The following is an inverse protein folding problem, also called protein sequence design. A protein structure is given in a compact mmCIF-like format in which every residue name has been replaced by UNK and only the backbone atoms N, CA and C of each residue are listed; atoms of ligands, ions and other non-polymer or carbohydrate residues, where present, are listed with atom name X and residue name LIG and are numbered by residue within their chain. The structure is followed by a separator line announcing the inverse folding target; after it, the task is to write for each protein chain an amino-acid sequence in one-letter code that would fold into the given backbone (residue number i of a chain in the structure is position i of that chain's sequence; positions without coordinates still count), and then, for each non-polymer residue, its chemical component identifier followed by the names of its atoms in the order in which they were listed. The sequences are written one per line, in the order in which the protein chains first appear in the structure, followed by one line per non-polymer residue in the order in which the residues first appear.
data_IF_414699701398
#
_entry.id   IF_414699701398
#
_cell.length_a   1.000
_cell.length_b   1.000
_cell.length_c   1.000
_cell.angle_alpha   90.00
_cell.angle_beta   90.00
_cell.angle_gamma   90.00
#
_symmetry.space_group_name_H-M   'P 1'
#
loop_
_entity.id
_entity.type
_entity.pdbx_description
1 polymer ?
#
# COMPACT_ATOMS: atom_id res chain seq x y z
N UNK A 1 8.11 6.78 22.37
CA UNK A 1 7.25 7.79 21.58
C UNK A 1 6.60 8.26 23.01
N UNK A 2 5.87 9.97 23.09
CA UNK A 2 4.68 10.04 23.52
C UNK A 2 3.53 9.58 23.03
N UNK A 3 2.57 9.00 23.92
CA UNK A 3 0.91 9.13 22.95
C UNK A 3 0.45 10.36 23.31
N UNK A 4 0.05 10.84 22.28
CA UNK A 4 -0.51 12.36 22.07
C UNK A 4 -2.16 12.09 22.16
N UNK A 5 -2.65 12.43 22.85
CA UNK A 5 -4.35 12.59 23.39
C UNK A 5 -4.93 13.23 21.58
N UNK A 6 -5.74 12.61 21.21
CA UNK A 6 -6.71 13.50 19.93
C UNK A 6 -7.67 14.54 20.47
N UNK A 7 -7.49 15.46 20.15
CA UNK A 7 -9.18 16.40 20.15
C UNK A 7 -9.98 16.07 18.71
N UNK A 8 -9.78 15.25 17.98
CA UNK A 8 -10.41 14.98 16.73
C UNK A 8 -12.07 14.23 17.49
N UNK A 9 -13.26 14.67 16.98
CA UNK A 9 -14.07 14.15 17.57
C UNK A 9 -15.00 13.91 16.11
N UNK A 10 -15.38 12.73 15.44
CA UNK A 10 -16.36 12.55 14.10
C UNK A 10 -17.36 13.07 14.50
N UNK A 11 -17.83 13.62 12.97
CA UNK A 11 -19.32 14.08 12.81
C UNK A 11 -20.04 13.43 13.68
N UNK A 12 -21.11 13.32 14.30
CA UNK A 12 -22.53 12.79 14.94
C UNK A 12 -23.18 11.96 14.00
N UNK A 13 -23.29 11.98 12.71
CA UNK A 13 -23.49 10.77 11.89
C UNK A 13 -23.03 9.90 11.93
N UNK A 14 -21.37 10.00 11.86
CA UNK A 14 -20.62 8.61 11.63
C UNK A 14 -20.20 8.10 12.91
N UNK A 15 -21.38 7.78 13.54
CA UNK A 15 -21.40 7.08 15.19
C UNK A 15 -20.34 6.27 15.63
N UNK A 16 -20.40 5.48 14.21
CA UNK A 16 -18.96 3.97 14.45
C UNK A 16 -18.56 3.94 13.13
N UNK A 17 -17.28 2.89 13.46
CA UNK A 17 -16.19 2.70 12.68
C UNK A 17 -16.50 2.56 11.45
N UNK A 18 -17.78 1.68 11.31
CA UNK A 18 -17.75 1.18 9.50
C UNK A 18 -18.54 2.44 9.06
N UNK A 19 -19.23 3.69 9.46
CA UNK A 19 -19.61 4.50 8.89
C UNK A 19 -18.34 5.45 8.10
N UNK A 20 -17.65 5.93 9.37
CA UNK A 20 -16.57 6.08 9.39
C UNK A 20 -15.54 5.73 8.44
N UNK A 21 -14.94 4.35 8.40
CA UNK A 21 -14.54 3.88 6.81
C UNK A 21 -15.54 4.14 5.63
N UNK A 22 -16.57 3.82 5.64
CA UNK A 22 -17.51 3.85 4.29
C UNK A 22 -17.92 5.29 3.98
N UNK A 23 -17.78 6.11 4.73
CA UNK A 23 -18.50 7.38 4.29
C UNK A 23 -17.25 8.26 3.65
N UNK A 24 -16.15 8.29 3.52
CA UNK A 24 -15.27 8.94 2.98
C UNK A 24 -15.40 8.41 1.58
N UNK A 25 -15.54 7.02 1.52
CA UNK A 25 -15.47 6.57 0.17
C UNK A 25 -16.32 7.54 -0.95
N UNK A 26 -17.37 7.77 -0.88
CA UNK A 26 -18.40 8.40 -1.60
C UNK A 26 -18.46 9.86 -1.69
N UNK A 27 -17.98 10.57 -0.40
CA UNK A 27 -18.06 12.05 -0.70
C UNK A 27 -16.55 12.43 -1.29
N UNK A 28 -15.67 11.95 -1.73
CA UNK A 28 -14.44 12.77 -2.49
C UNK A 28 -14.40 13.17 -3.90
N UNK A 29 -14.67 13.81 -4.63
CA UNK A 29 -14.46 13.85 -5.75
C UNK A 29 -12.93 13.30 -6.40
N UNK A 30 -13.39 12.63 -7.42
CA UNK A 30 -12.21 12.13 -7.92
C UNK A 30 -11.59 13.45 -8.91
N UNK A 31 -10.13 13.54 -9.08
CA UNK A 31 -9.63 14.30 -9.96
C UNK A 31 -8.61 13.47 -10.76
N UNK A 32 -9.13 12.95 -11.62
CA UNK A 32 -8.66 12.17 -12.90
C UNK A 32 -7.43 12.78 -13.43
N UNK A 33 -7.20 14.19 -13.73
CA UNK A 33 -5.87 14.91 -14.08
C UNK A 33 -4.84 14.90 -12.86
N UNK A 34 -5.16 14.60 -11.75
CA UNK A 34 -4.22 15.23 -11.04
C UNK A 34 -2.50 14.82 -11.09
N UNK A 35 -2.51 13.59 -11.44
CA UNK A 35 -0.97 12.93 -11.86
C UNK A 35 0.03 13.26 -12.98
N UNK A 36 0.57 12.89 -13.26
CA UNK A 36 1.73 11.98 -14.07
C UNK A 36 2.39 11.16 -13.87
N UNK A 37 2.16 10.49 -14.77
CA UNK A 37 2.99 8.55 -14.71
C UNK A 37 4.08 8.50 -14.98
N UNK A 38 5.11 7.87 -14.41
CA UNK A 38 6.46 7.27 -15.09
C UNK A 38 6.53 5.83 -14.28
N UNK A 39 7.74 5.55 -15.04
CA UNK A 39 7.79 4.43 -14.77
C UNK A 39 9.25 4.52 -14.14
N UNK A 40 9.80 2.86 -12.75
CA UNK A 40 11.07 3.30 -12.32
C UNK A 40 11.16 1.56 -12.42
N UNK A 41 12.52 1.42 -13.42
CA UNK A 41 12.81 -0.06 -13.45
C UNK A 41 13.45 -0.76 -12.61
N UNK A 42 12.83 -1.35 -11.39
CA UNK A 42 13.58 -2.35 -10.70
C UNK A 42 14.85 -3.33 -10.93
N UNK A 43 16.07 -3.56 -10.17
CA UNK A 43 17.11 -4.34 -10.04
C UNK A 43 16.77 -5.61 -10.80
N UNK A 44 15.15 -6.35 -10.55
CA UNK A 44 15.12 -7.33 -10.50
C UNK A 44 14.39 -7.93 -12.02
N UNK A 45 14.05 -6.48 -13.19
CA UNK A 45 13.97 -6.82 -14.26
C UNK A 45 12.71 -6.47 -14.29
N UNK A 46 11.83 -6.28 -13.31
CA UNK A 46 10.54 -5.56 -13.14
C UNK A 46 10.44 -3.96 -13.06
N UNK A 47 9.51 -3.24 -12.59
CA UNK A 47 9.20 -1.85 -12.34
C UNK A 47 7.93 -1.24 -11.36
N UNK A 48 8.23 -0.27 -10.61
CA UNK A 48 7.33 0.53 -10.11
C UNK A 48 6.75 1.60 -10.82
N UNK A 49 5.16 1.87 -10.91
CA UNK A 49 4.77 2.71 -11.44
C UNK A 49 4.15 3.69 -10.64
N UNK A 50 5.02 4.87 -11.06
CA UNK A 50 5.03 5.89 -9.86
C UNK A 50 4.03 7.33 -10.45
N UNK A 51 2.93 7.59 -10.01
CA UNK A 51 2.19 8.99 -10.21
C UNK A 51 2.58 10.01 -9.08
N UNK A 52 2.98 11.23 -10.19
CA UNK A 52 3.60 12.52 -9.54
C UNK A 52 2.83 13.77 -9.77
N UNK A 53 2.30 14.57 -8.54
CA UNK A 53 2.31 15.52 -8.69
C UNK A 53 3.31 17.09 -9.14
N UNK A 54 4.00 17.54 -9.63
CA UNK A 54 5.82 18.11 -9.53
C UNK A 54 5.18 19.76 -9.29
N UNK A 55 5.31 20.25 -8.89
CA UNK A 55 5.34 21.82 -8.70
C UNK A 55 6.85 22.16 -8.77
N UNK A 56 7.82 21.61 -8.64
CA UNK A 56 9.53 21.99 -8.29
C UNK A 56 9.87 22.42 -7.65
N UNK A 57 9.24 22.13 -5.92
CA UNK A 57 9.81 21.87 -4.78
C UNK A 57 10.93 21.20 -4.14
N UNK A 58 11.37 21.74 -3.26
CA UNK A 58 12.45 21.09 -2.35
C UNK A 58 12.05 20.01 -1.66
N UNK A 59 10.35 19.73 -1.33
CA UNK A 59 10.41 18.91 -0.44
C UNK A 59 9.22 17.72 -0.66
N UNK A 60 9.30 16.87 -0.94
CA UNK A 60 9.16 15.51 -1.36
C UNK A 60 7.80 15.12 -0.45
N UNK A 61 6.85 14.63 -0.54
CA UNK A 61 6.25 13.23 0.03
C UNK A 61 5.78 12.11 -0.79
N UNK A 62 6.27 11.24 -0.26
CA UNK A 62 6.14 10.05 -1.14
C UNK A 62 5.06 9.26 -0.63
N UNK A 63 3.92 8.85 -0.90
CA UNK A 63 2.77 7.90 -0.60
C UNK A 63 2.66 6.49 -1.28
N UNK A 64 2.61 5.85 0.04
CA UNK A 64 1.92 3.74 -0.22
C UNK A 64 0.60 4.00 0.17
N UNK A 65 0.20 3.28 -0.54
CA UNK A 65 -1.46 3.10 -0.65
C UNK A 65 -1.60 2.21 0.21
N UNK A 66 -2.84 1.75 0.83
CA UNK A 66 -3.13 0.04 1.35
C UNK A 66 -3.15 -0.44 0.40
N UNK A 67 -4.05 -1.94 0.67
CA UNK A 67 -4.06 -3.43 0.20
C UNK A 67 -4.79 -2.98 -1.09
N UNK A 68 -4.49 -3.62 -2.12
CA UNK A 68 -5.45 -3.18 -3.28
C UNK A 68 -5.43 -1.58 -4.07
N UNK A 69 -5.00 -0.69 -3.14
CA UNK A 69 -4.96 0.64 -3.37
C UNK A 69 -4.53 1.21 -4.43
N UNK A 70 -4.71 2.28 -4.69
CA UNK A 70 -3.62 2.98 -6.18
C UNK A 70 -3.66 4.53 -5.42
N UNK A 71 -3.13 5.05 -6.57
CA UNK A 71 -3.14 6.92 -6.63
C UNK A 71 -5.10 7.68 -6.49
N UNK A 72 -5.76 6.63 -7.20
CA UNK A 72 -7.08 7.08 -7.01
C UNK A 72 -8.48 6.51 -5.97
N UNK A 73 -6.97 5.95 -4.78
CA UNK A 73 -7.49 6.27 -3.19
C UNK A 73 -7.78 7.03 -2.99
N UNK A 74 -9.34 7.31 -2.83
CA UNK A 74 -9.67 8.97 -1.55
C UNK A 74 -8.86 9.21 -0.84
N UNK A 75 -8.09 9.01 -0.08
CA UNK A 75 -7.40 9.06 1.09
C UNK A 75 -5.87 9.34 0.57
N UNK A 76 -5.38 8.97 -0.41
CA UNK A 76 -4.08 9.19 -1.17
C UNK A 76 -4.48 10.81 -2.32
N UNK A 77 -5.46 10.63 -2.31
CA UNK A 77 -5.86 11.61 -3.72
C UNK A 77 -5.72 13.05 -2.41
N UNK A 78 -6.90 12.82 -1.44
CA UNK A 78 -6.67 14.19 -0.56
C UNK A 78 -5.28 14.08 -0.05
N UNK A 79 -4.46 14.24 0.21
CA UNK A 79 -3.23 13.96 1.32
C UNK A 79 -2.32 14.75 0.05
N UNK A 80 -2.56 14.28 -1.85
CA UNK A 80 -1.74 14.80 -2.75
C UNK A 80 -2.15 16.15 -2.92
N UNK A 81 -3.84 16.43 -2.90
CA UNK A 81 -4.29 17.76 -3.36
C UNK A 81 -3.91 18.56 -2.33
N UNK A 82 -3.96 18.13 -0.76
CA UNK A 82 -3.62 19.04 0.03
C UNK A 82 -1.83 19.85 0.44
N UNK A 83 -1.35 18.60 0.24
CA UNK A 83 0.44 19.02 0.29
C UNK A 83 0.86 19.56 -1.25
N UNK A 84 0.12 19.33 -2.11
CA UNK A 84 0.25 19.66 -3.38
C UNK A 84 0.52 21.45 -3.17
N UNK A 85 -0.88 21.66 -2.64
CA UNK A 85 -1.44 22.98 -2.52
C UNK A 85 -0.12 23.98 -1.71
N UNK A 86 0.53 23.53 -0.67
CA UNK A 86 1.12 23.60 -0.05
C UNK A 86 2.43 23.96 0.00
N UNK A 87 2.64 23.67 -1.11
CA UNK A 87 4.47 23.63 -1.90
C UNK A 87 4.76 22.31 -1.43
N UNK A 88 4.57 20.87 -1.94
CA UNK A 88 4.97 20.41 -1.85
C UNK A 88 4.84 19.09 -2.60
N UNK A 89 5.99 18.54 -3.67
CA UNK A 89 5.96 17.68 -4.33
C UNK A 89 5.48 16.00 -4.30
N UNK A 90 4.58 15.83 -4.56
CA UNK A 90 3.97 14.15 -4.40
C UNK A 90 4.38 13.16 -5.22
N UNK A 91 4.69 12.08 -4.71
CA UNK A 91 4.73 10.91 -5.28
C UNK A 91 4.06 9.70 -4.86
N UNK A 92 3.55 9.20 -5.46
CA UNK A 92 2.22 7.74 -5.10
C UNK A 92 3.51 6.92 -5.46
N UNK A 93 3.61 5.46 -4.78
CA UNK A 93 4.14 4.70 -5.16
C UNK A 93 3.50 3.48 -5.48
N UNK A 94 3.18 2.71 -6.60
CA UNK A 94 1.81 2.14 -6.47
C UNK A 94 2.34 0.60 -6.19
N UNK A 95 2.31 0.32 -5.89
CA UNK A 95 2.90 -1.16 -4.74
C UNK A 95 3.05 -2.17 -6.16
N UNK A 96 3.44 -3.12 -6.67
CA UNK A 96 3.22 -4.14 -7.63
C UNK A 96 2.16 -4.68 -8.22
N UNK A 97 2.02 -4.34 -9.37
CA UNK A 97 0.07 -5.04 -10.36
C UNK A 97 -0.69 -4.18 -9.66
N UNK A 98 -0.35 -2.93 -9.18
CA UNK A 98 -1.45 -2.09 -8.12
C UNK A 98 -1.59 -0.91 -9.24
N UNK A 99 -0.76 -0.63 -10.19
CA UNK A 99 -0.94 0.81 -11.21
C UNK A 99 -2.08 0.14 -12.07
N UNK A 100 -1.68 1.19 -13.49
CA UNK A 100 -2.28 0.64 -14.42
C UNK A 100 -1.92 -0.33 -15.33
N UNK A 101 -0.74 -0.69 -15.36
CA UNK A 101 -0.12 -1.94 -16.08
C UNK A 101 0.07 -3.09 -14.88
N UNK A 102 0.30 -4.51 -15.37
CA UNK A 102 0.41 -5.31 -14.74
C UNK A 102 2.11 -5.66 -14.19
N UNK A 103 2.73 -5.66 -13.42
CA UNK A 103 3.94 -5.81 -13.63
C UNK A 103 4.32 -7.19 -14.18
N UNK A 104 5.55 -7.18 -14.82
CA UNK A 104 6.28 -8.62 -15.50
C UNK A 104 6.67 -9.57 -14.77
N UNK A 105 6.82 -9.37 -13.38
CA UNK A 105 7.01 -10.60 -12.83
C UNK A 105 5.99 -11.02 -11.78
N UNK A 106 5.40 -11.99 -11.76
CA UNK A 106 4.55 -12.88 -11.21
C UNK A 106 4.53 -13.01 -9.62
N UNK A 107 5.22 -11.69 -9.27
CA UNK A 107 5.27 -11.66 -7.87
C UNK A 107 4.25 -11.01 -6.69
N UNK A 108 3.87 -11.07 -5.94
CA UNK A 108 2.86 -10.70 -5.03
C UNK A 108 3.71 -9.41 -3.85
N UNK A 109 3.05 -8.52 -3.81
CA UNK A 109 3.68 -7.65 -2.98
C UNK A 109 2.80 -7.63 -1.29
N UNK A 110 3.62 -7.53 -0.46
CA UNK A 110 3.12 -7.44 1.16
C UNK A 110 3.86 -6.13 2.43
N UNK A 111 3.40 -6.81 3.48
CA UNK A 111 4.32 -5.38 4.14
C UNK A 111 5.44 -5.73 4.60
N UNK A 112 6.48 -6.59 4.26
CA UNK A 112 7.28 -6.60 4.24
C UNK A 112 8.30 -6.05 2.85
N UNK A 113 7.47 -5.82 1.42
CA UNK A 113 7.86 -5.89 0.40
C UNK A 113 8.64 -4.36 0.76
N UNK A 114 10.05 -4.39 1.47
CA UNK A 114 10.97 -2.69 1.54
C UNK A 114 11.90 -2.32 0.76
N UNK A 115 12.15 -3.44 -0.42
CA UNK A 115 13.09 -3.05 -1.34
C UNK A 115 12.74 -2.12 -2.60
N UNK A 116 11.58 -2.23 -2.53
CA UNK A 116 10.75 -1.06 -3.87
C UNK A 116 11.30 0.29 -3.25
N UNK A 117 10.79 0.46 -1.77
CA UNK A 117 10.82 1.07 -1.12
C UNK A 117 12.73 2.24 -0.85
N UNK A 118 13.03 0.66 -0.63
CA UNK A 118 14.19 1.67 -0.98
C UNK A 118 15.40 2.05 -2.49
N UNK A 119 14.75 1.09 -3.11
CA UNK A 119 15.13 1.75 -4.73
C UNK A 119 14.41 2.71 -5.06
N UNK A 120 13.61 3.69 -4.98
CA UNK A 120 12.84 4.59 -5.06
C UNK A 120 13.37 5.39 -4.34
N UNK A 121 13.69 5.45 -3.09
CA UNK A 121 14.08 6.25 -2.62
C UNK A 121 16.16 6.62 -2.55
N UNK A 122 16.84 5.96 -2.66
CA UNK A 122 17.90 5.28 -3.47
C UNK A 122 17.81 7.00 -4.71
N UNK A 123 16.92 6.69 -5.85
CA UNK A 123 16.53 7.25 -7.00
C UNK A 123 16.38 8.93 -6.93
N UNK A 124 15.74 9.14 -5.68
CA UNK A 124 15.04 10.32 -5.43
C UNK A 124 15.70 11.26 -4.57
N UNK A 125 16.43 10.83 -3.70
CA UNK A 125 17.42 11.09 -2.83
C UNK A 125 17.95 12.01 -3.00
N UNK A 126 18.47 12.53 -3.78
CA UNK A 126 19.48 13.91 -3.98
C UNK A 126 18.94 14.38 -4.69
N UNK A 127 17.69 14.71 -5.14
CA UNK A 127 16.70 15.56 -5.54
C UNK A 127 15.79 16.61 -5.00
N UNK A 128 15.84 16.37 -4.01
CA UNK A 128 15.22 16.69 -2.47
C UNK A 128 16.02 17.44 -1.15
N UNK A 129 15.22 18.27 -0.70
CA UNK A 129 16.38 18.52 0.38
C UNK A 129 15.37 17.90 1.68
N UNK A 130 14.51 17.73 1.40
CA UNK A 130 13.58 17.20 2.59
C UNK A 130 12.41 16.33 2.19
N UNK A 131 12.58 14.75 2.99
CA UNK A 131 11.37 14.04 2.15
C UNK A 131 10.45 13.20 3.04
N UNK A 132 9.37 13.07 3.11
CA UNK A 132 8.10 12.54 4.28
C UNK A 132 7.81 11.24 3.27
N UNK A 133 7.97 9.88 4.15
CA UNK A 133 7.53 8.89 3.31
C UNK A 133 5.99 8.80 4.71
N UNK A 134 4.97 8.41 3.83
CA UNK A 134 3.64 8.48 4.33
C UNK A 134 3.02 7.29 3.95
N UNK A 135 2.87 6.31 4.69
CA UNK A 135 1.76 4.92 4.50
C UNK A 135 0.53 4.93 5.06
N UNK A 136 -0.07 4.00 3.85
CA UNK A 136 -1.61 3.79 4.87
C UNK A 136 -2.28 2.53 4.65
N UNK A 137 -2.67 1.89 5.97
CA UNK A 137 -2.69 0.54 6.02
C UNK A 137 -1.37 0.15 5.85
N UNK A 138 -1.56 -1.16 5.01
CA UNK A 138 -0.55 -2.44 4.29
C UNK A 138 0.81 -1.25 3.96
N UNK A 139 0.37 -0.25 3.45
CA UNK A 139 1.44 0.82 3.13
C UNK A 139 2.20 1.64 4.28
N UNK A 140 1.39 1.79 5.16
CA UNK A 140 1.95 2.20 6.53
C UNK A 140 2.81 1.29 7.39
N UNK A 141 2.67 -0.13 7.69
CA UNK A 141 3.50 -1.13 7.77
C UNK A 141 4.72 -1.23 6.82
N UNK A 142 4.27 -0.96 5.41
CA UNK A 142 5.57 -1.12 4.96
C UNK A 142 6.71 -0.47 4.88
N UNK A 143 5.89 0.95 5.64
CA UNK A 143 6.71 2.11 5.50
C UNK A 143 7.54 2.20 6.43
N UNK A 144 6.80 1.31 8.04
CA UNK A 144 7.36 1.32 9.53
C UNK A 144 8.83 0.11 8.92
N UNK A 145 8.39 -1.17 8.49
CA UNK A 145 9.21 -1.97 8.48
C UNK A 145 10.30 -1.22 7.32
N UNK A 146 10.28 -0.40 6.35
CA UNK A 146 11.22 -0.14 5.95
C UNK A 146 12.40 0.56 6.86
N UNK A 147 11.88 1.63 7.52
CA UNK A 147 12.79 2.44 8.77
C UNK A 147 13.21 0.95 9.84
N UNK A 148 12.73 0.19 10.26
CA UNK A 148 13.51 -0.38 10.96
C UNK A 148 14.51 -1.75 10.07
N UNK A 149 14.59 -2.01 8.82
CA UNK A 149 15.26 -2.76 7.96
C UNK A 149 16.70 -1.74 7.27
N UNK A 150 16.06 -0.81 6.93
CA UNK A 150 17.18 0.03 5.89
C UNK A 150 17.98 0.92 6.64
N UNK A 151 18.46 1.88 6.22
CA UNK A 151 19.36 2.69 6.59
C UNK A 151 18.78 3.84 6.07
N UNK A 152 18.49 4.68 6.72
CA UNK A 152 17.59 6.06 6.11
C UNK A 152 18.56 7.11 5.39
N UNK A 153 18.31 8.07 4.37
CA UNK A 153 19.25 8.53 4.38
C UNK A 153 18.55 10.23 5.30
N UNK A 154 19.67 11.00 5.33
CA UNK A 154 19.72 11.97 6.57
C UNK A 154 18.37 13.03 6.00
N UNK A 155 18.12 13.02 4.69
CA UNK A 155 16.73 14.16 3.96
C UNK A 155 15.53 13.41 4.28
N UNK A 156 15.25 11.84 4.46
CA UNK A 156 14.31 11.42 5.23
C UNK A 156 13.82 12.31 6.86
N UNK A 157 13.08 13.16 6.57
CA UNK A 157 12.78 13.88 7.47
C UNK A 157 11.77 13.28 8.66
N UNK A 158 10.49 12.32 7.92
CA UNK A 158 10.04 11.99 8.70
C UNK A 158 9.29 10.38 8.34
N UNK A 159 8.81 9.64 9.20
CA UNK A 159 7.75 8.96 8.43
C UNK A 159 6.32 8.62 8.66
N UNK A 160 5.02 9.10 8.61
CA UNK A 160 3.77 8.55 8.96
C UNK A 160 2.94 7.30 8.69
N UNK A 161 2.44 6.62 9.63
CA UNK A 161 1.90 5.79 9.33
C UNK A 161 0.50 5.72 9.42
N UNK A 162 -0.73 5.61 8.65
CA UNK A 162 -1.97 5.83 8.96
C UNK A 162 -2.55 4.58 9.12
N UNK A 163 -2.95 4.22 10.22
CA UNK A 163 -4.04 2.70 11.08
C UNK A 163 -3.14 1.29 10.25
N UNK A 164 -1.44 1.28 10.34
CA UNK A 164 -0.63 0.51 9.98
C UNK A 164 -1.24 -0.84 10.93
N UNK A 165 -1.58 -2.06 10.11
CA UNK A 165 -1.35 -3.37 10.55
C UNK A 165 -0.15 -3.95 11.01
N UNK A 166 0.37 -3.22 12.49
CA UNK A 166 1.71 -3.89 12.88
C UNK A 166 1.55 -5.33 13.56
N UNK A 167 0.79 -6.23 13.62
CA UNK A 167 0.55 -7.56 13.69
C UNK A 167 -0.51 -8.10 12.28
N UNK A 168 0.27 -8.24 11.44
CA UNK A 168 -0.37 -8.81 10.32
C UNK A 168 -1.46 -10.09 10.62
N UNK A 169 -0.88 -11.12 11.29
CA UNK A 169 -1.67 -12.04 11.64
C UNK A 169 -3.44 -11.38 12.26
N UNK A 170 -3.09 -10.73 13.71
CA UNK A 170 -4.18 -10.47 14.09
C UNK A 170 -5.29 -9.47 13.15
N UNK A 171 -5.01 -8.94 12.55
CA UNK A 171 -5.41 -7.99 11.79
C UNK A 171 -5.96 -9.02 10.34
N UNK A 172 -5.34 -9.68 9.80
CA UNK A 172 -6.34 -10.72 8.99
C UNK A 172 -7.32 -11.21 9.56
N UNK A 173 -7.26 -11.83 10.72
CA UNK A 173 -7.73 -12.38 11.48
C UNK A 173 -9.13 -11.67 11.44
N UNK A 174 -9.16 -10.35 11.87
CA UNK A 174 -10.02 -9.30 12.48
C UNK A 174 -10.66 -8.99 11.17
N UNK A 175 -10.09 -9.31 9.99
CA UNK A 175 -10.86 -9.00 8.51
C UNK A 175 -11.55 -10.22 8.34
N UNK A 176 -11.43 -11.07 8.41
CA UNK A 176 -11.91 -12.50 8.43
C UNK A 176 -12.87 -12.74 9.33
N UNK A 177 -13.40 -11.87 10.47
CA UNK A 177 -14.83 -11.92 11.48
C UNK A 177 -16.16 -11.59 10.56
N UNK A 178 -16.75 -12.22 10.57
CA UNK A 178 -18.48 -12.52 10.21
C UNK A 178 -18.47 -10.19 9.78
N UNK A 179 -18.23 -9.84 11.06
CA UNK A 179 -18.81 -8.33 10.97
C UNK A 179 -18.36 -7.70 10.26
N UNK A 180 -16.83 -7.90 9.57
CA UNK A 180 -15.96 -6.93 8.61
C UNK A 180 -15.88 -8.03 7.17
N UNK A 181 -16.94 -8.32 7.15
CA UNK A 181 -16.84 -9.89 5.50
C UNK A 181 -17.00 -8.75 4.57
N UNK A 182 -17.95 -7.85 4.37
CA UNK A 182 -17.71 -6.50 3.38
C UNK A 182 -16.59 -6.00 2.65
N UNK A 183 -15.39 -5.71 4.26
CA UNK A 183 -13.90 -5.36 3.37
C UNK A 183 -13.21 -6.88 2.84
N UNK A 184 -13.35 -7.87 4.04
CA UNK A 184 -12.51 -8.96 3.07
C UNK A 184 -13.26 -9.54 1.85
N UNK A 185 -14.84 -9.32 1.80
CA UNK A 185 -15.35 -9.41 -0.37
C UNK A 185 -14.38 -8.89 -0.97
N UNK A 186 -14.33 -7.71 -0.60
CA UNK A 186 -13.92 -6.75 -1.77
C UNK A 186 -12.12 -6.98 -1.74
N UNK A 187 -11.33 -6.90 -0.73
CA UNK A 187 -10.16 -7.19 -0.65
C UNK A 187 -10.23 -8.45 -1.52
N UNK A 188 -10.61 -9.60 -1.15
CA UNK A 188 -10.53 -11.52 -2.26
C UNK A 188 -10.75 -10.57 -3.19
N UNK A 189 -11.59 -9.93 -4.11
CA UNK A 189 -12.11 -9.76 -5.43
C UNK A 189 -11.25 -8.99 -5.96
N UNK A 190 -10.61 -8.19 -5.50
CA UNK A 190 -9.33 -7.40 -5.75
C UNK A 190 -8.02 -8.56 -6.23
N UNK A 191 -7.82 -9.26 -5.01
CA UNK A 191 -6.54 -9.72 -4.93
C UNK A 191 -6.45 -11.14 -6.14
N UNK A 192 -7.96 -11.77 -6.07
CA UNK A 192 -8.23 -13.01 -6.79
C UNK A 192 -8.06 -12.54 -8.18
N UNK A 193 -8.46 -11.42 -8.64
CA UNK A 193 -8.50 -10.84 -9.77
C UNK A 193 -7.32 -10.22 -10.53
N UNK A 194 -6.48 -10.28 -9.54
CA UNK A 194 -5.14 -9.74 -9.68
C UNK A 194 -4.04 -11.01 -9.81
N UNK A 195 -4.40 -11.76 -9.35
CA UNK A 195 -4.09 -13.56 -9.66
C UNK A 195 -4.20 -13.93 -11.09
N UNK A 196 -5.72 -13.69 -11.25
CA UNK A 196 -5.80 -14.40 -12.48
C UNK A 196 -4.86 -13.86 -13.41
N UNK A 197 -5.20 -12.18 -13.74
CA UNK A 197 -3.91 -11.41 -14.31
C UNK A 197 -2.88 -11.64 -14.99
N UNK A 198 -1.80 -12.20 -13.55
CA UNK A 198 -0.79 -12.56 -13.46
C UNK A 198 -0.62 -14.18 -13.96
N UNK A 199 -1.74 -14.92 -13.92
CA UNK A 199 -1.66 -16.50 -14.48
C UNK A 199 -1.75 -16.21 -15.97
N UNK A 200 -2.50 -14.89 -16.32
CA UNK A 200 -2.94 -15.37 -17.89
C UNK A 200 -1.48 -14.40 -18.51
N UNK A 201 -0.35 -13.85 -18.01
CA UNK A 201 0.85 -13.44 -18.43
C UNK A 201 1.53 -14.07 -18.18
N UNK A 202 1.38 -15.23 -17.43
CA UNK A 202 2.32 -16.39 -16.58
C UNK A 202 1.46 -17.62 -16.60
N UNK A 203 1.04 -18.24 -17.37
CA UNK A 203 0.45 -19.75 -17.75
C UNK A 203 1.14 -20.45 -16.54
N UNK A 204 0.31 -21.33 -16.08
CA UNK A 204 1.00 -22.57 -15.36
C UNK A 204 1.53 -22.36 -13.90
N UNK A 205 1.63 -20.70 -12.95
CA UNK A 205 2.32 -20.45 -12.09
C UNK A 205 1.45 -20.40 -11.08
N UNK A 206 -0.13 -19.86 -11.28
CA UNK A 206 -0.61 -20.00 -10.06
C UNK A 206 -2.11 -20.89 -10.38
N UNK A 207 -2.54 -21.59 -9.06
CA UNK A 207 -3.38 -22.59 -9.37
C UNK A 207 -4.72 -21.86 -8.93
N UNK A 208 -5.09 -21.89 -10.26
CA UNK A 208 -6.27 -21.11 -10.21
C UNK A 208 -7.55 -21.75 -10.03
N UNK A 209 -7.70 -23.52 -9.89
CA UNK A 209 -8.82 -24.17 -8.85
C UNK A 209 -8.78 -23.65 -7.38
N UNK A 210 -7.36 -23.85 -6.70
CA UNK A 210 -7.36 -23.17 -4.74
C UNK A 210 -7.75 -21.79 -5.05
N UNK A 211 -7.66 -21.02 -5.98
CA UNK A 211 -7.20 -19.36 -5.61
C UNK A 211 -9.15 -19.55 -6.19
N UNK A 212 -10.05 -20.45 -6.60
CA UNK A 212 -11.40 -19.77 -6.60
C UNK A 212 -11.93 -20.20 -5.57
N UNK A 213 -11.53 -21.36 -4.28
CA UNK A 213 -12.30 -22.36 -3.07
C UNK A 213 -11.79 -20.92 -1.91
N UNK A 214 -10.78 -19.80 -1.82
CA UNK A 214 -10.32 -19.11 -1.58
C UNK A 214 -11.46 -18.37 -0.56
N UNK A 215 -11.54 -17.96 0.80
CA UNK A 215 -12.75 -17.89 1.27
C UNK A 215 -12.31 -16.33 2.31
N UNK A 216 -11.61 -16.95 2.65
CA UNK A 216 -10.71 -15.49 3.70
C UNK A 216 -9.93 -14.82 3.14
N UNK A 217 -9.12 -13.51 3.51
CA UNK A 217 -7.92 -13.06 3.52
C UNK A 217 -6.73 -13.69 3.85
N UNK A 218 -6.84 -14.39 5.00
CA UNK A 218 -5.85 -15.38 5.64
C UNK A 218 -5.69 -16.35 4.95
N UNK A 219 -6.75 -17.09 4.00
CA UNK A 219 -6.23 -18.11 3.02
C UNK A 219 -5.62 -18.17 1.93
N UNK A 220 -5.92 -16.68 1.38
CA UNK A 220 -4.94 -16.08 0.17
C UNK A 220 -3.80 -16.10 0.45
N UNK A 221 -3.73 -15.24 1.59
CA UNK A 221 -2.42 -15.56 2.81
C UNK A 221 -1.12 -16.73 2.18
N UNK A 222 -2.16 -17.58 3.46
CA UNK A 222 -1.77 -18.94 3.00
C UNK A 222 -0.94 -19.71 1.52
N UNK A 223 -1.67 -19.50 0.51
CA UNK A 223 -1.52 -20.03 -0.34
C UNK A 223 -1.49 -19.20 -1.98
N UNK A 224 -1.23 -17.72 -1.43
CA UNK A 224 -0.90 -17.49 -2.39
C UNK A 224 0.23 -15.63 -1.93
N UNK A 225 0.28 -15.35 -1.17
CA UNK A 225 0.96 -13.87 -0.79
C UNK A 225 2.39 -15.25 -0.76
N UNK A 226 1.80 -15.81 0.73
CA UNK A 226 3.64 -16.38 1.27
C UNK A 226 4.19 -17.41 0.51
N UNK A 227 3.61 -18.24 -0.52
CA UNK A 227 4.39 -18.89 -1.49
C UNK A 227 5.29 -18.12 -2.16
N UNK A 228 4.34 -16.77 -2.88
CA UNK A 228 4.97 -16.49 -4.41
C UNK A 228 6.05 -14.98 -3.61
N UNK A 229 5.97 -14.71 -2.46
CA UNK A 229 6.53 -13.94 -1.81
C UNK A 229 8.13 -14.72 -1.18
N UNK A 230 7.76 -15.66 -1.70
CA UNK A 230 9.17 -16.61 -1.27
C UNK A 230 9.36 -17.17 0.46
N UNK A 231 8.23 -17.24 1.44
CA UNK A 231 8.32 -17.15 2.37
C UNK A 231 7.78 -18.65 2.66
N UNK A 232 8.36 -19.44 3.94
CA UNK A 232 8.36 -20.55 3.92
C UNK A 232 7.55 -21.65 4.87
N UNK A 233 6.68 -20.33 5.16
CA UNK A 233 5.15 -20.38 5.73
C UNK A 233 4.78 -19.29 5.83
N UNK A 234 3.24 -19.79 6.41
CA UNK A 234 2.24 -18.26 6.33
C UNK A 234 2.81 -17.62 7.78
N UNK A 235 3.43 -18.48 8.74
CA UNK A 235 3.65 -18.18 9.99
C UNK A 235 5.09 -16.93 9.70
N UNK A 236 6.03 -17.76 8.89
CA UNK A 236 7.24 -16.71 8.41
C UNK A 236 6.98 -15.49 7.85
N UNK A 237 5.78 -15.62 7.24
CA UNK A 237 5.14 -14.61 6.43
C UNK A 237 4.44 -12.95 7.63
N UNK A 238 3.66 -13.68 8.46
CA UNK A 238 3.57 -12.88 9.83
C UNK A 238 4.67 -12.47 10.56
N UNK A 239 5.52 -13.09 10.72
CA UNK A 239 6.66 -12.83 11.42
C UNK A 239 7.62 -11.79 10.82
N UNK A 240 7.71 -11.57 9.24
CA UNK A 240 8.53 -10.83 8.76
C UNK A 240 7.83 -9.62 7.92
N UNK A 241 6.21 -10.25 7.95
CA UNK A 241 5.51 -8.98 7.17
C UNK A 241 5.25 -7.91 8.44
N UNK A 242 5.30 -7.97 9.39
CA UNK A 242 4.87 -7.31 10.54
C UNK A 242 5.71 -6.12 10.82
N UNK A 243 5.32 -5.45 11.22
CA UNK A 243 6.33 -4.34 12.46
C UNK A 243 6.20 -3.98 13.22
#
# INVERSE_FOLDING_TARGET
MPVLQSNYRPPAYLFNGHLQTIAPVFGVKRNNSLYTTEKLELPDGDFLELDWVRGGNDQLMILIHGLEGNSRSHYVQQMAEHFSAIGWDILVMHARSCGREMNRLPVLYHGGSTDDIAVLLKEYVQKYNSIVLTGFSLGGNMALNFVARHATPQNLKAVAAFSAPCDLKTSEQKIDRFTNRIYANKFLLKLKAKVRKLENLHPGIFDIKTLDEIKSVQAFSANFTAPFSGFKSLEDFYLSGSS
#
